data_IF_259623590601
#
_entry.id   IF_259623590601
#
_cell.length_a   1.000
_cell.length_b   1.000
_cell.length_c   1.000
_cell.angle_alpha   90.00
_cell.angle_beta   90.00
_cell.angle_gamma   90.00
#
_symmetry.space_group_name_H-M   'P 1'
#
loop_
_entity.id
_entity.type
_entity.pdbx_description
1 polymer ?
#
# COMPACT_ATOMS: atom_id res chain seq x y z
N UNK A 1 -14.71 -6.04 -3.54
CA UNK A 1 -13.34 -5.36 -4.73
C UNK A 1 -13.45 -5.26 -6.07
N UNK A 2 -14.85 -5.11 -6.49
CA UNK A 2 -14.97 -4.29 -7.81
C UNK A 2 -14.58 -2.95 -7.53
N UNK A 3 -15.25 -2.60 -6.34
CA UNK A 3 -14.76 -0.78 -5.99
C UNK A 3 -13.47 -0.94 -6.32
N UNK A 4 -11.81 -1.34 -5.82
CA UNK A 4 -10.40 -1.49 -6.25
C UNK A 4 -10.80 -1.23 -7.64
N UNK A 5 -10.97 -2.29 -8.22
CA UNK A 5 -10.86 -2.60 -9.66
C UNK A 5 -11.32 -1.23 -10.62
N UNK A 6 -12.49 -0.46 -10.62
CA UNK A 6 -13.05 0.24 -10.74
C UNK A 6 -12.38 1.65 -11.26
N UNK A 7 -11.86 1.63 -9.81
CA UNK A 7 -11.16 2.87 -9.01
C UNK A 7 -9.68 2.62 -10.37
N UNK A 8 -9.06 1.33 -10.22
CA UNK A 8 -7.67 1.27 -11.24
C UNK A 8 -7.79 1.93 -12.78
N UNK A 9 -8.90 1.81 -12.78
CA UNK A 9 -9.34 2.47 -14.32
C UNK A 9 -8.60 3.98 -14.62
N UNK A 10 -8.69 4.63 -13.38
CA UNK A 10 -8.73 5.93 -13.15
C UNK A 10 -7.04 6.40 -12.66
N UNK A 11 -5.93 5.94 -12.47
CA UNK A 11 -4.69 5.53 -12.16
C UNK A 11 -4.40 6.50 -12.86
N UNK A 12 -3.53 7.98 -11.84
CA UNK A 12 -2.91 8.54 -12.12
C UNK A 12 -3.43 10.05 -13.03
N UNK A 13 -5.06 9.88 -13.04
CA UNK A 13 -5.99 11.04 -12.92
C UNK A 13 -5.42 12.38 -12.52
N UNK A 14 -5.67 13.32 -12.95
CA UNK A 14 -5.76 14.66 -12.13
C UNK A 14 -7.03 14.68 -11.30
N UNK A 15 -7.24 14.88 -10.05
CA UNK A 15 -8.36 15.50 -8.97
C UNK A 15 -7.87 16.94 -8.92
N UNK A 16 -9.18 17.41 -8.50
CA UNK A 16 -9.06 18.81 -8.46
C UNK A 16 -10.40 19.13 -7.35
N UNK A 17 -10.44 20.15 -6.36
CA UNK A 17 -11.48 19.92 -5.35
C UNK A 17 -12.51 20.41 -6.73
N UNK A 18 -14.13 19.46 -7.04
CA UNK A 18 -15.40 19.98 -7.68
C UNK A 18 -15.86 21.33 -7.74
N UNK A 19 -15.84 21.95 -6.43
CA UNK A 19 -16.13 23.81 -7.01
C UNK A 19 -15.32 24.20 -7.65
N UNK A 20 -14.16 23.76 -7.89
CA UNK A 20 -13.03 24.53 -8.48
C UNK A 20 -12.94 23.96 -9.97
N UNK A 21 -13.74 22.99 -10.87
CA UNK A 21 -13.51 21.82 -11.75
C UNK A 21 -14.06 22.64 -12.77
N UNK A 22 -14.90 23.34 -12.68
CA UNK A 22 -16.19 24.34 -13.55
C UNK A 22 -16.73 23.32 -14.43
N UNK A 23 -16.99 23.10 -15.73
CA UNK A 23 -17.52 21.71 -16.21
C UNK A 23 -17.06 20.54 -16.14
N UNK A 24 -15.57 19.82 -15.64
CA UNK A 24 -15.35 18.57 -15.03
C UNK A 24 -15.90 18.55 -13.85
N UNK A 25 -16.88 19.36 -12.92
CA UNK A 25 -17.41 19.13 -11.49
C UNK A 25 -17.77 17.28 -11.47
N UNK A 26 -18.60 16.83 -12.22
CA UNK A 26 -19.46 15.53 -12.22
C UNK A 26 -18.45 14.84 -12.07
N UNK A 27 -16.99 14.71 -12.65
CA UNK A 27 -15.75 14.27 -12.89
C UNK A 27 -15.07 14.36 -12.10
N UNK A 28 -14.86 15.25 -11.47
CA UNK A 28 -14.64 15.04 -9.82
C UNK A 28 -14.79 14.43 -8.86
N UNK A 29 -16.59 14.62 -8.90
CA UNK A 29 -17.37 13.92 -7.97
C UNK A 29 -17.91 12.28 -7.98
N UNK A 30 -17.63 12.01 -9.10
CA UNK A 30 -17.27 10.14 -9.98
C UNK A 30 -16.02 9.73 -9.28
N UNK A 31 -14.73 10.53 -9.47
CA UNK A 31 -13.56 10.29 -9.28
C UNK A 31 -13.53 10.43 -7.48
N UNK A 32 -13.99 11.49 -6.94
CA UNK A 32 -13.86 11.26 -5.70
C UNK A 32 -14.85 10.05 -4.84
N UNK A 33 -15.89 9.92 -5.37
CA UNK A 33 -16.41 8.79 -4.80
C UNK A 33 -15.92 7.59 -5.26
N UNK A 34 -15.52 6.90 -6.51
CA UNK A 34 -14.84 5.62 -6.49
C UNK A 34 -13.19 5.80 -5.43
N UNK A 35 -12.25 6.79 -5.38
CA UNK A 35 -11.80 6.36 -5.15
C UNK A 35 -12.14 6.53 -3.41
N UNK A 36 -12.81 6.98 -2.90
CA UNK A 36 -13.75 7.20 -1.11
C UNK A 36 -13.73 5.16 -1.13
N UNK A 37 -14.78 4.86 -1.98
CA UNK A 37 -14.95 3.67 -2.04
C UNK A 37 -13.94 2.64 -2.29
N UNK A 38 -13.07 2.90 -2.88
CA UNK A 38 -11.82 1.71 -3.05
C UNK A 38 -10.93 1.61 -1.70
N UNK A 39 -11.07 3.02 -1.43
CA UNK A 39 -10.45 2.98 0.03
C UNK A 39 -11.09 2.41 0.91
N UNK A 40 -12.40 2.82 1.15
CA UNK A 40 -12.87 2.12 2.11
C UNK A 40 -12.80 0.28 2.19
N UNK A 41 -12.96 -0.33 0.86
CA UNK A 41 -12.86 -1.44 0.61
C UNK A 41 -11.97 -2.23 0.73
N UNK A 42 -10.36 -1.24 0.71
CA UNK A 42 -9.14 -1.63 0.93
C UNK A 42 -8.99 -1.51 2.52
N UNK A 43 -9.38 -0.82 3.09
CA UNK A 43 -9.30 -0.35 4.36
C UNK A 43 -10.16 -1.63 5.64
N UNK A 44 -11.47 -2.21 4.71
CA UNK A 44 -12.36 -3.32 5.48
C UNK A 44 -11.17 -4.63 5.43
N UNK A 45 -10.41 -4.39 4.08
CA UNK A 45 -9.36 -5.67 3.70
C UNK A 45 -8.48 -5.61 4.77
N UNK A 46 -7.76 -4.88 4.98
CA UNK A 46 -7.25 -4.81 6.31
C UNK A 46 -7.30 -5.02 7.56
N UNK A 47 -8.43 -4.35 7.55
CA UNK A 47 -9.05 -4.86 9.16
C UNK A 47 -9.70 -6.43 9.32
N UNK A 48 -9.62 -7.00 7.99
CA UNK A 48 -10.27 -8.35 8.12
C UNK A 48 -9.00 -9.45 8.44
N UNK A 49 -7.88 -8.90 7.65
CA UNK A 49 -6.02 -9.30 8.09
C UNK A 49 -6.26 -9.01 9.08
N UNK A 50 -6.18 -8.14 10.11
CA UNK A 50 -5.78 -7.71 11.63
C UNK A 50 -6.87 -8.27 12.36
N UNK A 51 -7.66 -8.91 12.06
CA UNK A 51 -9.06 -9.38 13.30
C UNK A 51 -8.45 -10.84 13.38
N UNK A 52 -7.48 -11.71 11.99
CA UNK A 52 -6.62 -12.75 12.48
C UNK A 52 -5.45 -12.17 13.00
N UNK A 53 -4.89 -11.61 12.91
CA UNK A 53 -3.64 -10.99 13.67
C UNK A 53 -3.98 -10.15 14.78
N UNK A 54 -4.95 -10.62 16.20
CA UNK A 54 -5.16 -9.63 16.79
C UNK A 54 -4.28 -8.55 17.66
N UNK A 55 -2.70 -9.36 17.71
CA UNK A 55 -1.68 -8.93 18.19
C UNK A 55 -0.98 -7.94 17.58
N UNK A 56 -1.61 -7.40 16.29
CA UNK A 56 -1.12 -6.14 15.59
C UNK A 56 -1.93 -5.08 15.35
N UNK A 57 -1.95 -3.95 15.52
CA UNK A 57 -2.53 -2.38 15.26
C UNK A 57 -2.29 -1.99 14.14
N UNK A 58 -3.55 -2.03 13.05
CA UNK A 58 -3.55 -1.29 12.04
C UNK A 58 -3.68 0.03 11.93
N UNK A 59 -2.39 0.78 11.39
CA UNK A 59 -2.37 2.06 11.12
C UNK A 59 -3.19 2.59 10.10
N UNK A 60 -4.00 3.76 9.78
CA UNK A 60 -4.66 4.08 8.72
C UNK A 60 -4.54 3.70 7.61
N UNK A 61 -5.38 3.29 6.43
CA UNK A 61 -5.37 3.11 5.18
C UNK A 61 -4.78 4.34 4.28
N UNK A 62 -3.58 4.35 3.57
CA UNK A 62 -3.17 5.13 2.60
C UNK A 62 -4.68 6.06 2.08
N UNK A 63 -4.00 7.26 1.78
CA UNK A 63 -4.92 8.31 0.77
C UNK A 63 -5.39 7.87 -0.64
N UNK A 64 -6.25 8.05 -1.07
CA UNK A 64 -6.44 7.26 -2.42
C UNK A 64 -6.19 8.76 -3.73
N UNK A 65 -5.30 9.90 -3.40
CA UNK A 65 -4.55 10.53 -4.02
C UNK A 65 -3.46 11.00 -3.20
N UNK A 66 -2.63 11.29 -4.16
CA UNK A 66 -0.88 11.64 -3.22
C UNK A 66 -1.29 13.45 -3.20
N UNK A 67 -0.28 14.34 -2.78
CA UNK A 67 -0.10 15.59 -2.57
C UNK A 67 -0.53 16.88 -3.67
N UNK A 68 -0.10 16.19 -4.69
CA UNK A 68 -0.10 16.60 -6.48
C UNK A 68 -1.71 16.72 -6.78
N UNK A 69 -2.48 15.63 -6.37
CA UNK A 69 -4.01 15.32 -6.38
C UNK A 69 -4.09 14.43 -7.51
N UNK A 70 -2.90 13.53 -7.43
CA UNK A 70 -3.20 12.43 -8.99
C UNK A 70 -3.61 10.87 -7.63
N UNK A 71 -4.97 10.44 -8.66
CA UNK A 71 -5.20 9.25 -8.17
C UNK A 71 -3.98 8.15 -8.31
N UNK A 72 -3.91 7.17 -6.80
CA UNK A 72 -2.79 6.51 -6.64
C UNK A 72 -3.46 5.13 -6.99
N UNK A 73 -2.70 4.50 -7.94
CA UNK A 73 -3.21 2.99 -7.94
C UNK A 73 -2.56 1.90 -6.81
N UNK A 74 -1.83 2.69 -5.62
CA UNK A 74 -1.87 1.44 -4.48
C UNK A 74 -1.77 2.19 -3.16
N UNK A 75 -3.24 1.39 -2.43
CA UNK A 75 -3.37 1.38 -1.30
C UNK A 75 -2.26 0.82 -0.53
N UNK A 76 -1.84 1.34 0.85
CA UNK A 76 -1.09 0.53 1.67
C UNK A 76 -2.16 0.60 3.05
N UNK A 77 -1.77 -0.39 3.93
CA UNK A 77 -1.97 0.04 5.50
C UNK A 77 -0.80 -0.95 6.19
N UNK A 78 -0.63 -0.25 7.14
CA UNK A 78 0.67 -0.58 7.75
C UNK A 78 0.02 -1.16 9.32
N UNK A 79 0.87 -2.58 9.59
CA UNK A 79 0.45 -3.44 10.53
C UNK A 79 1.41 -3.56 11.51
N UNK A 80 1.11 -3.02 12.71
CA UNK A 80 2.94 -2.78 13.55
C UNK A 80 1.84 -3.69 15.04
N UNK A 81 3.06 -4.81 15.32
CA UNK A 81 2.48 -5.62 16.52
C UNK A 81 3.54 -5.03 17.43
N UNK A 82 4.57 -4.71 17.58
CA UNK A 82 5.50 -3.93 18.88
C UNK A 82 6.42 -2.71 18.41
N UNK A 83 6.67 -2.67 19.44
CA UNK A 83 8.35 -1.70 19.57
C UNK A 83 7.47 0.37 18.61
N UNK A 84 8.53 0.76 18.26
CA UNK A 84 8.22 2.20 17.97
C UNK A 84 7.91 2.42 16.13
N UNK A 85 7.70 3.72 15.89
CA UNK A 85 7.10 3.77 14.83
C UNK A 85 8.07 3.30 13.83
N UNK A 86 9.32 3.72 14.26
CA UNK A 86 10.63 3.40 13.48
C UNK A 86 11.30 2.18 13.35
N UNK A 87 10.47 0.73 13.94
CA UNK A 87 10.69 -0.53 13.68
C UNK A 87 10.17 -0.93 12.47
N UNK A 88 10.12 -1.91 11.62
CA UNK A 88 9.54 -2.93 10.71
C UNK A 88 8.58 -3.16 10.91
N UNK A 89 7.57 -3.13 10.21
CA UNK A 89 6.13 -3.54 10.51
C UNK A 89 5.99 -4.72 8.58
N UNK A 90 4.48 -4.90 9.02
CA UNK A 90 3.79 -5.60 8.05
C UNK A 90 3.24 -4.16 7.26
N UNK A 91 3.56 -4.77 6.02
CA UNK A 91 2.77 -3.38 4.95
C UNK A 91 2.05 -4.09 4.27
N UNK A 92 0.32 -4.15 4.08
CA UNK A 92 -0.27 -4.81 3.18
C UNK A 92 -0.26 -3.74 1.89
N UNK A 93 -0.13 -3.76 0.90
CA UNK A 93 -0.46 -3.07 -0.65
C UNK A 93 -1.15 -4.00 -1.70
N UNK A 94 -1.79 -2.64 -2.28
CA UNK A 94 -2.31 -3.21 -3.28
C UNK A 94 -1.35 -2.92 -4.54
N UNK A 95 -1.61 -3.71 -5.45
CA UNK A 95 -0.32 -3.37 -6.49
C UNK A 95 -1.19 -3.83 -8.15
N UNK A 96 -0.17 -3.83 -8.40
CA UNK A 96 -0.62 -3.36 -10.38
C UNK A 96 -1.59 -2.64 -10.78
N UNK A 97 -2.72 -3.12 -12.05
CA UNK A 97 -3.58 -2.12 -12.74
C UNK A 97 -4.41 -3.10 -12.99
N UNK A 98 -6.01 -2.27 -13.57
CA UNK A 98 -7.23 -2.54 -13.59
C UNK A 98 -7.03 -4.13 -14.66
N UNK A 99 -6.13 -4.27 -15.23
CA UNK A 99 -6.47 -5.74 -15.70
C UNK A 99 -5.62 -6.92 -14.58
N UNK A 100 -4.43 -6.52 -14.12
CA UNK A 100 -3.86 -7.12 -13.60
C UNK A 100 -3.04 -6.95 -12.56
N UNK A 101 -3.87 -6.93 -10.71
CA UNK A 101 -3.87 -6.27 -9.43
C UNK A 101 -3.59 -7.42 -8.57
N UNK A 102 -3.18 -7.43 -7.41
CA UNK A 102 -3.12 -8.58 -6.12
C UNK A 102 -3.13 -7.45 -4.85
N UNK A 103 -2.53 -8.34 -4.03
CA UNK A 103 -2.58 -8.00 -2.87
C UNK A 103 -1.00 -8.67 -2.67
N UNK A 104 -0.62 -7.78 -1.76
CA UNK A 104 0.78 -8.28 -1.30
C UNK A 104 0.97 -8.02 0.55
N UNK A 105 1.57 -8.89 0.70
CA UNK A 105 2.24 -8.04 2.66
C UNK A 105 3.63 -8.35 2.37
N UNK A 106 4.34 -7.62 3.05
CA UNK A 106 5.77 -7.43 3.00
C UNK A 106 6.04 -6.84 4.36
N UNK A 107 7.76 -7.36 4.71
CA UNK A 107 8.41 -6.21 5.67
C UNK A 107 8.47 -4.97 5.10
N UNK A 108 8.31 -3.95 5.66
CA UNK A 108 8.31 -2.88 5.31
C UNK A 108 8.74 -1.73 6.57
N UNK A 109 9.03 -0.13 6.37
CA UNK A 109 8.75 0.58 7.27
C UNK A 109 8.06 1.48 6.55
N UNK A 110 7.74 2.86 7.73
CA UNK A 110 7.60 3.93 7.42
C UNK A 110 8.77 4.66 7.11
N UNK A 111 8.82 5.24 5.66
CA UNK A 111 10.23 5.60 5.47
C UNK A 111 10.71 7.00 5.75
N UNK A 112 9.49 8.23 6.09
CA UNK A 112 9.31 9.60 7.12
C UNK A 112 9.97 9.34 8.25
N UNK A 113 9.70 7.93 9.04
CA UNK A 113 9.80 7.39 10.61
C UNK A 113 11.24 7.02 10.44
N UNK A 114 12.21 6.84 9.72
CA UNK A 114 13.36 5.75 9.69
C UNK A 114 14.36 6.27 10.63
N UNK A 115 15.25 5.75 11.34
CA UNK A 115 16.42 5.96 12.04
C UNK A 115 17.30 5.24 11.68
N UNK A 116 18.22 5.50 11.95
CA UNK A 116 19.86 4.61 11.55
C UNK A 116 19.62 3.54 11.96
N UNK A 117 18.98 2.98 12.91
CA UNK A 117 18.90 1.63 12.88
C UNK A 117 17.55 0.60 11.81
N UNK A 118 16.66 1.10 11.20
CA UNK A 118 15.63 0.41 11.04
C UNK A 118 16.13 -0.17 9.69
N UNK A 119 16.70 -0.05 8.70
CA UNK A 119 17.43 -1.08 7.94
C UNK A 119 18.13 -2.10 8.18
N UNK A 120 18.58 -2.39 9.20
CA UNK A 120 19.72 -3.30 9.98
C UNK A 120 18.53 -3.75 10.71
N UNK A 121 17.32 -3.65 10.88
CA UNK A 121 16.18 -4.09 11.81
C UNK A 121 15.59 -5.06 10.76
N UNK A 122 15.23 -4.54 9.74
CA UNK A 122 14.63 -4.61 8.20
C UNK A 122 15.55 -6.04 7.70
N UNK A 123 16.79 -6.12 7.50
CA UNK A 123 17.37 -6.61 7.27
C UNK A 123 17.51 -8.11 8.29
N UNK A 124 17.19 -8.30 9.05
CA UNK A 124 17.12 -9.88 10.18
C UNK A 124 16.26 -10.62 9.11
N UNK A 125 15.59 -10.16 8.43
CA UNK A 125 14.37 -11.17 7.48
C UNK A 125 15.41 -12.50 6.58
N UNK A 126 16.71 -11.65 6.08
CA UNK A 126 17.65 -12.46 5.65
C UNK A 126 17.98 -13.38 6.20
N UNK A 127 18.37 -13.28 7.05
CA UNK A 127 18.84 -14.80 8.89
C UNK A 127 17.75 -15.88 8.43
N UNK A 128 16.12 -15.23 7.79
CA UNK A 128 15.51 -16.53 7.72
C UNK A 128 15.92 -17.59 6.78
N UNK A 129 15.96 -18.97 7.10
CA UNK A 129 16.62 -20.01 6.06
C UNK A 129 15.18 -19.85 4.93
N UNK A 130 16.32 -19.92 3.72
CA UNK A 130 15.11 -20.03 2.69
C UNK A 130 14.89 -21.50 2.79
N UNK A 131 12.99 -22.12 2.75
CA UNK A 131 12.79 -23.39 2.64
C UNK A 131 11.99 -23.63 1.60
N UNK A 132 11.61 -24.71 0.97
CA UNK A 132 10.95 -25.03 -0.05
C UNK A 132 9.60 -23.73 -0.25
N UNK A 133 9.36 -23.11 -1.60
CA UNK A 133 8.39 -22.20 -1.72
C UNK A 133 9.11 -20.78 -1.71
N UNK A 134 9.77 -20.24 -0.71
CA UNK A 134 10.99 -19.35 -0.82
C UNK A 134 11.62 -19.48 -1.00
N UNK A 135 12.05 -17.55 -1.56
CA UNK A 135 13.76 -17.33 -2.14
C UNK A 135 13.79 -16.10 -2.00
N UNK A 136 14.63 -15.58 -1.78
CA UNK A 136 15.45 -14.77 -1.61
C UNK A 136 15.57 -13.95 -3.15
N UNK A 137 15.02 -12.31 -3.33
CA UNK A 137 15.33 -11.84 -4.65
C UNK A 137 16.67 -10.80 -4.77
N UNK A 138 17.79 -10.53 -4.85
CA UNK A 138 18.38 -9.87 -5.02
C UNK A 138 18.64 -8.98 -5.84
N UNK A 139 18.49 -7.58 -5.92
CA UNK A 139 19.08 -6.64 -6.98
C UNK A 139 20.39 -5.59 -6.40
N UNK A 140 21.49 -5.91 -7.23
CA UNK A 140 22.64 -5.64 -7.06
C UNK A 140 23.63 -5.15 -8.02
N UNK A 141 23.65 -3.39 -8.12
CA UNK A 141 25.05 -3.20 -9.55
C UNK A 141 23.63 -3.53 -10.33
N UNK A 142 22.25 -3.30 -10.46
CA UNK A 142 21.45 -3.43 -11.74
C UNK A 142 20.83 -4.98 -12.31
N UNK A 143 21.54 -5.53 -11.49
CA UNK A 143 21.63 -6.76 -11.58
C UNK A 143 20.66 -7.87 -11.07
N UNK A 144 19.95 -8.75 -11.37
CA UNK A 144 18.75 -9.78 -10.60
C UNK A 144 19.00 -10.96 -10.58
N UNK A 145 19.09 -11.62 -9.26
CA UNK A 145 19.27 -12.61 -9.09
C UNK A 145 18.64 -13.37 -8.03
N UNK A 146 18.03 -14.97 -8.16
CA UNK A 146 17.72 -15.43 -6.77
C UNK A 146 18.58 -16.03 -6.15
N UNK A 147 18.37 -16.25 -4.82
CA UNK A 147 19.34 -16.92 -3.70
C UNK A 147 18.27 -17.89 -3.17
#
# INVERSE_FOLDING_TARGET
MKEIKDYLAYQGEQYRNPEKAGAEKDKMLDLRQKGQEARKTFTHLAECFQARHSDWNLHPTSQWMNQAQRLRPHFWGYLQREGHVTEPMMALRLYGNQNNWGISIEVSFVERKKDETTLSKQAKVLDVPVVEGIYYWVQKNDESYRV
#
